data_IF_897237632049
#
_entry.id   IF_897237632049
#
_cell.length_a   1.000
_cell.length_b   1.000
_cell.length_c   1.000
_cell.angle_alpha   90.00
_cell.angle_beta   90.00
_cell.angle_gamma   90.00
#
_symmetry.space_group_name_H-M   'P 1'
#
loop_
_entity.id
_entity.type
_entity.pdbx_description
1 polymer ?
#
# COMPACT_ATOMS: atom_id res chain seq x y z
N UNK A 1 11.26 -21.40 -0.51
CA UNK A 1 11.49 -20.83 1.32
C UNK A 1 10.99 -21.02 2.28
N UNK A 2 11.92 -21.15 3.40
CA UNK A 2 11.51 -21.51 4.65
C UNK A 2 11.33 -20.47 5.78
N UNK A 3 9.69 -20.89 5.77
CA UNK A 3 9.14 -19.66 7.15
C UNK A 3 8.49 -20.30 8.27
N UNK A 4 9.78 -21.59 8.41
CA UNK A 4 9.83 -21.80 9.46
C UNK A 4 11.26 -22.03 10.03
N UNK A 5 12.38 -21.43 10.56
CA UNK A 5 13.87 -21.56 11.02
C UNK A 5 13.62 -22.47 12.35
N UNK A 6 14.99 -22.82 12.00
CA UNK A 6 15.07 -23.88 12.98
C UNK A 6 15.22 -23.12 14.57
N UNK A 7 15.08 -24.09 15.61
CA UNK A 7 15.14 -23.52 16.94
C UNK A 7 16.13 -22.56 17.00
N UNK A 8 17.76 -22.75 16.67
CA UNK A 8 18.60 -21.91 16.88
C UNK A 8 18.94 -21.00 16.01
N UNK A 9 18.09 -20.43 14.98
CA UNK A 9 18.23 -19.57 14.12
C UNK A 9 16.73 -18.54 14.54
N UNK A 10 15.76 -19.34 14.93
CA UNK A 10 14.32 -18.57 15.68
C UNK A 10 14.88 -16.93 16.02
N UNK A 11 15.36 -16.82 16.77
CA UNK A 11 15.52 -15.29 17.16
C UNK A 11 16.52 -14.37 16.24
N UNK A 12 17.28 -14.91 15.61
CA UNK A 12 18.13 -14.20 14.27
C UNK A 12 16.95 -13.79 13.08
N UNK A 13 16.02 -15.13 13.31
CA UNK A 13 15.06 -15.01 11.49
C UNK A 13 13.59 -13.92 12.47
N UNK A 14 13.61 -14.06 13.63
CA UNK A 14 12.35 -12.72 13.79
C UNK A 14 13.13 -11.55 13.91
N UNK A 15 14.22 -11.66 14.28
CA UNK A 15 14.76 -9.75 14.17
C UNK A 15 15.11 -9.13 12.98
N UNK A 16 15.00 -10.05 11.62
CA UNK A 16 15.17 -10.27 10.12
C UNK A 16 13.83 -9.67 10.00
N UNK A 17 12.61 -10.56 10.59
CA UNK A 17 11.38 -10.07 9.97
C UNK A 17 10.61 -8.73 10.29
N UNK A 18 11.14 -8.32 11.64
CA UNK A 18 11.11 -7.25 12.68
C UNK A 18 11.69 -5.79 11.79
N UNK A 19 12.84 -6.36 11.25
CA UNK A 19 13.84 -4.85 10.77
C UNK A 19 12.83 -4.81 9.18
N UNK A 20 12.89 -5.90 8.91
CA UNK A 20 12.06 -5.65 7.41
C UNK A 20 10.75 -4.80 7.26
N UNK A 21 10.37 -5.27 8.57
CA UNK A 21 8.95 -4.78 8.78
C UNK A 21 9.21 -3.62 8.90
N UNK A 22 9.71 -2.70 9.94
CA UNK A 22 10.16 -1.69 9.85
C UNK A 22 10.35 -0.50 8.90
N UNK A 23 11.84 -0.90 8.10
CA UNK A 23 11.94 -0.74 7.03
C UNK A 23 10.60 -0.33 5.85
N UNK A 24 10.18 -1.15 6.07
CA UNK A 24 8.72 -0.65 5.26
C UNK A 24 7.53 0.06 5.23
N UNK A 25 7.60 0.40 6.49
CA UNK A 25 6.48 1.16 7.41
C UNK A 25 7.42 2.62 6.83
N UNK A 26 8.81 2.60 7.16
CA UNK A 26 9.68 3.61 7.09
C UNK A 26 9.09 3.99 5.58
N UNK A 27 9.14 3.61 4.58
CA UNK A 27 9.29 4.04 3.63
C UNK A 27 7.52 4.55 2.91
N UNK A 28 6.84 3.65 3.47
CA UNK A 28 5.13 3.92 3.62
C UNK A 28 5.18 4.94 4.11
N UNK A 29 5.48 5.47 5.13
CA UNK A 29 5.56 6.78 5.70
C UNK A 29 5.85 8.00 5.11
N UNK A 30 7.39 7.65 4.79
CA UNK A 30 7.91 8.36 3.89
C UNK A 30 7.42 9.21 2.28
N UNK A 31 6.60 8.03 1.61
CA UNK A 31 5.87 8.74 0.50
C UNK A 31 4.60 9.71 0.83
N UNK A 32 5.32 11.02 -0.05
CA UNK A 32 4.79 11.73 -0.54
C UNK A 32 3.74 11.46 -1.36
N UNK A 33 2.24 12.30 -1.56
CA UNK A 33 1.94 12.00 -2.80
C UNK A 33 1.72 13.56 -3.29
N UNK A 34 1.70 14.29 -4.59
CA UNK A 34 1.63 15.38 -4.87
C UNK A 34 -0.15 15.45 -5.62
N UNK A 35 -0.82 14.40 -5.62
CA UNK A 35 -1.86 14.08 -5.83
C UNK A 35 -2.80 14.69 -4.93
N UNK A 36 -3.85 15.90 -5.54
CA UNK A 36 -4.97 16.36 -4.34
C UNK A 36 -5.88 15.08 -4.12
N UNK A 37 -6.27 15.16 -2.44
CA UNK A 37 -7.31 14.03 -2.06
C UNK A 37 -8.34 13.72 -3.18
N UNK A 38 -8.92 12.29 -3.28
CA UNK A 38 -9.44 12.12 -4.22
C UNK A 38 -10.64 12.09 -3.60
N UNK A 39 -11.78 13.21 -4.16
CA UNK A 39 -12.95 13.62 -3.71
C UNK A 39 -14.13 12.75 -4.60
N UNK A 40 -15.01 11.58 -3.49
CA UNK A 40 -15.18 10.89 -4.24
C UNK A 40 -16.65 11.24 -4.78
N UNK A 41 -17.30 12.59 -4.53
CA UNK A 41 -18.45 13.44 -5.32
C UNK A 41 -17.89 13.47 -6.96
N UNK A 42 -16.77 14.10 -6.69
CA UNK A 42 -16.23 15.02 -8.07
C UNK A 42 -15.98 13.44 -8.58
N UNK A 43 -15.19 12.37 -8.41
CA UNK A 43 -15.16 11.51 -9.20
C UNK A 43 -16.61 10.45 -9.61
N UNK A 44 -17.46 10.82 -8.88
CA UNK A 44 -18.82 10.23 -9.58
C UNK A 44 -19.51 10.76 -10.57
N UNK A 45 -19.39 12.45 -10.17
CA UNK A 45 -19.53 13.51 -11.37
C UNK A 45 -18.93 13.25 -12.65
N UNK A 46 -17.55 12.50 -12.16
CA UNK A 46 -17.00 12.64 -13.94
C UNK A 46 -17.11 10.93 -14.44
N UNK A 47 -17.61 10.25 -13.75
CA UNK A 47 -18.23 8.90 -14.47
C UNK A 47 -19.73 9.13 -14.74
N UNK A 48 -20.50 10.31 -14.53
CA UNK A 48 -21.65 9.96 -14.94
C UNK A 48 -21.80 10.98 -16.14
N UNK A 49 -20.56 11.86 -16.23
CA UNK A 49 -20.52 12.74 -17.05
C UNK A 49 -20.17 11.59 -18.81
N UNK A 50 -18.94 10.93 -17.92
CA UNK A 50 -18.71 10.17 -19.07
C UNK A 50 -18.99 8.83 -19.30
N UNK A 51 -20.56 8.86 -18.77
CA UNK A 51 -21.47 8.08 -19.54
C UNK A 51 -22.24 8.15 -20.29
N UNK A 52 -22.76 9.62 -19.83
CA UNK A 52 -23.57 10.07 -20.70
C UNK A 52 -22.82 10.45 -22.08
N UNK A 53 -21.64 10.85 -22.13
CA UNK A 53 -20.95 10.97 -23.29
C UNK A 53 -21.16 9.42 -24.17
N UNK A 54 -21.22 8.62 -23.22
CA UNK A 54 -20.81 6.98 -23.98
C UNK A 54 -21.82 6.68 -24.36
N UNK A 55 -23.06 7.23 -23.79
CA UNK A 55 -24.47 6.11 -24.44
C UNK A 55 -25.52 7.56 -25.18
N UNK A 56 -24.40 8.82 -25.28
CA UNK A 56 -25.29 9.84 -26.41
C UNK A 56 -25.02 9.23 -27.82
#
# INVERSE_FOLDING_TARGET
>A
GSTKPSKRNEHAFNHAVEAIAAAARELLDSLETTQTPRNREEEAAKAKARSALRFA
#
